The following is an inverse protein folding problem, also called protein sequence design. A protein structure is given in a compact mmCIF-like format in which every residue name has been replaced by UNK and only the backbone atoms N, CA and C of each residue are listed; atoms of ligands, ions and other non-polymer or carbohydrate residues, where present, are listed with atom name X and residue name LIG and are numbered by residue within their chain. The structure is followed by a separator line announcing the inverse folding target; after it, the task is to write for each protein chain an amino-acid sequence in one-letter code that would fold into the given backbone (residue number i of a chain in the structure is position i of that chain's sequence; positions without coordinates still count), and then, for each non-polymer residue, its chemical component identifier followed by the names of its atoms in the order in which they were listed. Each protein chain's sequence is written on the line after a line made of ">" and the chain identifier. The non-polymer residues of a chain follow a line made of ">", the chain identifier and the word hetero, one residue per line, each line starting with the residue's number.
data_IF_515348334961
#
_entry.id   IF_515348334961
#
_cell.length_a   1.000
_cell.length_b   1.000
_cell.length_c   1.000
_cell.angle_alpha   90.00
_cell.angle_beta   90.00
_cell.angle_gamma   90.00
#
_symmetry.space_group_name_H-M   'P 1'
#
loop_
_entity.id
_entity.type
_entity.pdbx_description
1 polymer ?
#
# COMPACT_ATOMS: atom_id res chain seq x y z
N UNK A 1 -15.39 -18.40 5.15
CA UNK A 1 -15.76 -17.29 4.99
C UNK A 1 -14.04 -16.74 4.50
N UNK A 2 -13.18 -16.91 5.23
CA UNK A 2 -12.20 -16.20 4.38
C UNK A 2 -12.37 -16.29 2.81
N UNK A 3 -12.46 -17.53 2.08
CA UNK A 3 -12.66 -17.70 0.87
C UNK A 3 -13.92 -17.16 0.30
N UNK A 4 -14.53 -16.57 1.06
CA UNK A 4 -15.95 -15.96 0.64
C UNK A 4 -15.60 -14.73 0.97
N UNK A 5 -14.98 -14.00 1.31
CA UNK A 5 -14.45 -12.59 1.67
C UNK A 5 -13.68 -11.96 0.79
N UNK A 6 -12.46 -12.82 0.60
CA UNK A 6 -11.79 -12.99 -0.53
C UNK A 6 -12.35 -12.95 -1.99
N UNK A 7 -13.31 -13.93 -2.37
CA UNK A 7 -13.90 -13.67 -3.05
C UNK A 7 -15.24 -12.47 -3.82
N UNK A 8 -15.55 -11.84 -2.58
CA UNK A 8 -16.29 -10.68 -2.53
C UNK A 8 -15.68 -9.39 -3.10
N UNK A 9 -14.64 -9.80 -2.30
CA UNK A 9 -13.08 -8.93 -2.49
C UNK A 9 -12.58 -8.68 -3.79
N UNK A 10 -13.17 -9.21 -4.89
CA UNK A 10 -12.39 -9.33 -6.18
C UNK A 10 -13.95 -8.51 -7.31
N UNK A 11 -15.00 -9.14 -6.79
CA UNK A 11 -16.69 -8.45 -7.36
C UNK A 11 -16.70 -7.52 -7.43
N UNK A 12 -16.27 -6.91 -6.01
CA UNK A 12 -15.86 -5.54 -5.72
C UNK A 12 -17.82 -4.18 -6.39
N UNK A 13 -18.61 -4.95 -5.39
CA UNK A 13 -20.33 -4.81 -6.25
C UNK A 13 -20.56 -4.71 -4.86
N UNK A 14 -21.65 -3.76 -4.86
CA UNK A 14 -22.67 -2.77 -3.47
C UNK A 14 -23.29 -5.14 -3.39
N UNK A 15 -23.56 -5.55 -3.79
CA UNK A 15 -23.89 -7.08 -3.22
C UNK A 15 -22.93 -7.97 -2.76
N UNK A 16 -22.06 -7.95 -3.39
CA UNK A 16 -20.92 -8.43 -2.55
C UNK A 16 -20.49 -7.51 -1.25
N UNK A 17 -20.53 -6.06 -0.93
CA UNK A 17 -20.27 -5.79 0.39
C UNK A 17 -21.80 -6.36 1.35
N UNK A 18 -22.98 -6.34 0.64
CA UNK A 18 -24.26 -6.52 1.89
C UNK A 18 -24.05 -8.16 1.91
N UNK A 19 -23.18 -8.93 1.32
CA UNK A 19 -22.81 -10.06 1.61
C UNK A 19 -21.64 -10.36 2.87
N UNK A 20 -20.71 -9.41 2.44
CA UNK A 20 -19.73 -9.58 3.77
C UNK A 20 -20.49 -8.96 5.24
N UNK A 21 -20.93 -7.40 5.00
CA UNK A 21 -21.80 -7.22 6.08
C UNK A 21 -22.06 -8.05 6.71
N UNK A 22 -23.68 -8.98 5.89
CA UNK A 22 -24.26 -9.64 6.51
C UNK A 22 -23.69 -10.86 7.34
N UNK A 23 -22.54 -11.86 6.48
CA UNK A 23 -21.78 -12.52 6.58
C UNK A 23 -21.04 -12.24 8.39
N UNK A 24 -20.56 -11.14 8.24
CA UNK A 24 -19.49 -10.94 9.65
C UNK A 24 -20.21 -10.42 10.43
N UNK A 25 -21.61 -10.17 10.71
CA UNK A 25 -22.52 -10.24 12.31
C UNK A 25 -22.81 -11.48 12.26
N UNK A 26 -22.53 -12.22 11.95
CA UNK A 26 -22.92 -13.95 11.99
C UNK A 26 -21.60 -14.39 12.40
N UNK A 27 -20.54 -13.81 12.22
CA UNK A 27 -18.99 -14.22 12.77
C UNK A 27 -18.93 -14.48 14.35
N UNK A 28 -18.73 -15.31 14.92
CA UNK A 28 -18.61 -15.50 16.30
C UNK A 28 -17.61 -14.64 16.88
N UNK A 29 -17.97 -13.84 18.08
CA UNK A 29 -16.21 -12.62 18.78
C UNK A 29 -15.10 -13.57 18.89
N UNK A 30 -15.08 -14.94 19.22
CA UNK A 30 -13.80 -16.30 18.91
C UNK A 30 -13.19 -15.90 17.95
N UNK A 31 -13.64 -15.60 17.08
CA UNK A 31 -13.21 -15.49 15.51
C UNK A 31 -12.24 -14.67 15.28
N UNK A 32 -12.82 -13.41 16.04
CA UNK A 32 -12.02 -11.87 15.52
C UNK A 32 -10.53 -12.03 16.23
N UNK A 33 -10.31 -13.15 16.56
CA UNK A 33 -8.83 -13.02 17.39
C UNK A 33 -8.01 -13.79 16.26
N UNK A 34 -8.76 -14.06 14.67
CA UNK A 34 -7.94 -14.76 13.70
C UNK A 34 -7.04 -13.55 12.93
N UNK A 35 -6.18 -13.22 12.71
CA UNK A 35 -5.41 -12.33 11.86
C UNK A 35 -6.14 -12.59 10.40
N UNK A 36 -5.99 -13.42 9.67
CA UNK A 36 -5.71 -13.84 8.63
C UNK A 36 -7.69 -13.52 8.29
N UNK A 37 -8.22 -14.03 9.29
CA UNK A 37 -9.91 -14.02 8.75
C UNK A 37 -10.27 -12.47 8.90
N UNK A 38 -9.24 -11.88 9.75
CA UNK A 38 -9.70 -10.10 9.60
C UNK A 38 -8.92 -9.56 9.01
N UNK A 39 -8.12 -9.34 8.65
CA UNK A 39 -7.47 -9.45 6.91
C UNK A 39 -8.07 -9.62 5.73
N UNK A 40 -8.47 -10.21 5.62
CA UNK A 40 -9.50 -11.03 4.86
C UNK A 40 -10.63 -10.00 4.68
N UNK A 41 -11.34 -9.85 5.59
CA UNK A 41 -12.97 -9.28 5.72
C UNK A 41 -12.73 -7.60 5.17
N UNK A 42 -11.35 -7.26 6.31
CA UNK A 42 -10.65 -5.55 5.95
C UNK A 42 -10.79 -5.75 4.32
N UNK A 43 -10.06 -6.75 3.61
CA UNK A 43 -9.97 -6.22 2.26
C UNK A 43 -11.22 -6.54 1.86
N UNK A 44 -11.87 -7.32 2.19
CA UNK A 44 -13.28 -7.27 0.96
C UNK A 44 -14.10 -5.80 1.64
N UNK A 45 -14.12 -5.54 2.43
CA UNK A 45 -14.74 -4.28 3.23
C UNK A 45 -14.17 -2.57 2.43
N UNK A 46 -12.89 -2.54 2.18
CA UNK A 46 -12.47 -2.02 1.14
C UNK A 46 -12.51 -1.72 -0.12
N UNK A 47 -12.47 -3.28 -0.73
CA UNK A 47 -12.42 -2.90 -2.36
C UNK A 47 -13.88 -3.22 -2.65
N UNK A 48 -15.03 -3.48 -1.78
CA UNK A 48 -16.59 -3.18 -1.69
C UNK A 48 -16.77 -1.34 -1.18
N UNK A 49 -15.93 -0.68 -1.11
CA UNK A 49 -15.83 0.78 -1.04
C UNK A 49 -16.52 1.04 0.43
N UNK A 50 -16.26 0.00 1.35
CA UNK A 50 -16.93 0.69 3.00
C UNK A 50 -15.34 0.60 3.87
N UNK A 51 -14.88 1.49 3.49
CA UNK A 51 -13.54 1.76 4.10
C UNK A 51 -14.04 2.43 5.25
N UNK A 52 -14.94 3.03 5.91
CA UNK A 52 -14.93 3.37 7.22
C UNK A 52 -15.25 2.52 8.58
N UNK A 53 -16.25 1.16 7.92
CA UNK A 53 -15.85 -0.16 8.09
C UNK A 53 -14.83 -0.56 8.23
N UNK A 54 -14.01 -0.73 7.31
CA UNK A 54 -12.69 -1.62 7.59
C UNK A 54 -11.86 -0.90 8.59
N UNK A 55 -11.59 0.32 8.52
CA UNK A 55 -11.30 1.73 9.63
C UNK A 55 -11.21 0.52 10.85
N UNK A 56 -12.50 0.83 11.21
CA UNK A 56 -13.17 0.65 12.94
C UNK A 56 -12.94 -1.18 12.73
N UNK A 57 -12.80 -1.52 12.10
CA UNK A 57 -12.82 -2.88 12.70
C UNK A 57 -11.05 -3.16 12.56
N UNK A 58 -10.22 -2.19 11.80
CA UNK A 58 -9.23 -2.06 11.93
C UNK A 58 -8.71 -1.91 13.63
N UNK A 59 -9.20 -0.94 13.72
CA UNK A 59 -8.76 0.24 15.13
C UNK A 59 -9.29 -0.89 16.40
N UNK A 60 -10.27 -1.29 16.16
CA UNK A 60 -10.86 -2.44 17.10
C UNK A 60 -10.04 -3.76 17.84
N UNK A 61 -9.52 -4.49 16.93
CA UNK A 61 -8.65 -5.43 16.74
C UNK A 61 -7.32 -5.53 17.64
N UNK A 62 -7.22 -6.01 18.40
CA UNK A 62 -6.16 -5.78 19.56
C UNK A 62 -5.07 -6.33 18.82
N UNK A 63 -4.42 -7.76 18.04
CA UNK A 63 -4.04 -7.97 17.74
C UNK A 63 -3.78 -7.46 16.14
N UNK A 64 -2.88 -6.51 15.64
CA UNK A 64 -2.58 -6.42 14.32
C UNK A 64 -1.22 -6.94 13.60
N UNK A 65 -1.50 -7.38 12.76
CA UNK A 65 0.11 -7.87 11.91
C UNK A 65 0.42 -6.85 10.80
N UNK A 66 1.75 -7.13 10.03
CA UNK A 66 2.19 -6.50 9.17
C UNK A 66 0.57 -6.48 7.87
N UNK A 67 1.04 -7.75 7.60
CA UNK A 67 -0.47 -7.95 6.59
C UNK A 67 -1.56 -6.80 7.05
N UNK A 68 -2.10 -6.67 8.06
CA UNK A 68 -3.09 -6.09 8.07
C UNK A 68 -3.10 -4.74 8.11
N UNK A 69 -1.76 -3.99 8.83
CA UNK A 69 -1.28 -2.78 8.52
C UNK A 69 -1.38 -2.43 6.71
N UNK A 70 -0.92 -3.48 6.11
CA UNK A 70 -0.40 -3.28 4.93
C UNK A 70 -1.85 -3.03 4.20
N UNK A 71 -2.68 -4.35 4.27
CA UNK A 71 -4.58 -4.18 4.06
C UNK A 71 -4.62 -2.44 4.02
N UNK A 72 -4.64 -2.42 5.14
CA UNK A 72 -5.22 -0.81 5.31
C UNK A 72 -4.72 0.36 5.12
N UNK A 73 -3.62 0.12 4.65
CA UNK A 73 -2.61 1.20 3.94
C UNK A 73 -3.00 1.47 2.42
N UNK A 74 -2.84 0.04 2.38
CA UNK A 74 -3.70 0.14 0.89
C UNK A 74 -4.55 0.31 0.24
N UNK A 75 -5.72 0.02 1.53
CA UNK A 75 -6.59 0.65 1.11
C UNK A 75 -6.82 2.13 1.33
N UNK A 76 -6.45 2.86 1.66
CA UNK A 76 -6.18 4.26 1.95
C UNK A 76 -5.64 5.09 0.53
N UNK A 77 -4.35 3.94 0.12
CA UNK A 77 -3.94 4.28 -1.36
C UNK A 77 -4.79 4.43 -2.26
N UNK A 78 -5.34 3.63 -2.34
CA UNK A 78 -6.45 2.86 -3.54
C UNK A 78 -7.61 4.08 -3.70
N UNK A 79 -8.25 4.51 -2.17
CA UNK A 79 -8.71 5.71 -1.96
C UNK A 79 -8.88 6.97 -2.30
N UNK A 80 -7.47 7.23 -2.47
CA UNK A 80 -7.27 8.34 -2.40
C UNK A 80 -6.65 9.50 -1.29
N UNK A 81 -6.77 8.52 0.01
CA UNK A 81 -6.00 9.27 1.29
C UNK A 81 -4.56 9.14 1.36
N UNK A 82 -3.72 9.60 0.76
CA UNK A 82 -2.14 9.04 1.09
C UNK A 82 -0.97 9.78 2.26
N UNK A 83 -2.33 10.02 2.66
CA UNK A 83 -1.82 10.73 4.12
C UNK A 83 -2.12 10.01 5.25
N UNK A 84 -3.62 9.66 5.29
CA UNK A 84 -3.57 8.31 5.93
C UNK A 84 -3.08 7.32 6.61
N UNK A 85 -2.54 6.97 5.36
CA UNK A 85 -1.40 5.47 4.67
C UNK A 85 -0.20 5.86 5.66
N UNK A 86 0.71 6.89 4.87
CA UNK A 86 1.60 7.32 5.87
C UNK A 86 1.77 7.69 7.61
N UNK A 87 0.56 8.24 7.79
CA UNK A 87 0.34 8.10 9.44
C UNK A 87 -0.01 6.84 10.31
N UNK A 88 -0.61 6.13 9.37
CA UNK A 88 -0.19 4.46 9.95
C UNK A 88 0.71 3.76 9.60
N UNK A 89 1.68 3.57 8.36
CA UNK A 89 2.87 3.27 8.05
C UNK A 89 3.47 3.74 9.62
N UNK A 90 3.86 5.18 9.79
CA UNK A 90 4.73 5.52 11.32
C UNK A 90 4.20 4.85 12.60
N UNK A 91 3.22 3.69 12.25
CA UNK A 91 3.19 2.92 13.69
C UNK A 91 3.04 1.63 13.37
N UNK A 92 3.75 1.43 12.03
CA UNK A 92 4.45 0.06 11.75
C UNK A 92 6.23 0.05 12.55
N UNK A 93 6.01 -1.15 13.46
CA UNK A 93 6.89 -2.01 13.94
C UNK A 93 7.66 -2.71 13.41
N UNK A 94 9.21 -2.61 12.56
CA UNK A 94 9.57 -3.05 11.58
C UNK A 94 9.06 -3.85 10.63
N UNK A 95 8.61 -2.53 9.44
CA UNK A 95 7.88 -2.64 8.25
C UNK A 95 8.76 -3.71 7.62
N UNK A 96 7.82 -4.25 6.67
CA UNK A 96 7.99 -5.18 5.38
C UNK A 96 8.60 -4.75 4.26
N UNK A 97 9.16 -5.27 3.25
CA UNK A 97 9.25 -4.66 2.13
C UNK A 97 7.81 -4.46 1.31
N UNK A 98 6.87 -4.85 1.43
CA UNK A 98 5.12 -4.61 1.98
C UNK A 98 5.01 -3.42 2.03
N UNK A 99 5.36 -2.88 3.36
CA UNK A 99 4.71 -2.03 4.18
C UNK A 99 5.25 -0.60 3.22
N UNK A 100 6.95 -1.11 2.85
CA UNK A 100 7.26 -0.13 2.58
C UNK A 100 7.60 0.30 0.84
N UNK A 101 6.57 -0.56 0.25
CA UNK A 101 6.57 -0.57 -1.36
C UNK A 101 5.04 0.35 -0.88
N UNK A 102 4.54 0.24 0.12
CA UNK A 102 2.57 1.04 -0.44
C UNK A 102 3.57 2.08 0.28
N UNK A 103 4.14 2.55 1.05
CA UNK A 103 4.13 4.01 1.57
C UNK A 103 4.85 4.41 0.44
N UNK A 104 5.81 3.87 -0.35
CA UNK A 104 6.25 4.78 -1.29
C UNK A 104 4.94 5.12 -2.82
N UNK A 105 3.94 4.33 -2.76
CA UNK A 105 3.01 4.70 -3.77
C UNK A 105 2.34 5.80 -3.27
N UNK A 106 1.66 5.95 -1.70
CA UNK A 106 1.55 6.95 -0.89
C UNK A 106 1.92 8.36 -1.03
N UNK A 107 3.51 7.88 -0.43
CA UNK A 107 4.59 9.18 -1.34
C UNK A 107 4.20 9.53 -2.71
N UNK A 108 4.29 8.79 -4.26
CA UNK A 108 3.88 9.29 -5.27
C UNK A 108 2.75 9.57 -5.59
N UNK A 109 1.66 9.25 -4.76
CA UNK A 109 0.19 10.40 -5.13
C UNK A 109 -0.20 11.66 -4.42
N UNK A 110 1.18 11.53 -3.57
CA UNK A 110 1.54 13.17 -2.92
C UNK A 110 2.02 14.32 -3.56
N UNK A 111 3.29 13.61 -4.28
CA UNK A 111 3.72 14.38 -4.91
C UNK A 111 4.71 15.69 -4.36
N UNK A 112 5.04 15.80 -3.08
CA UNK A 112 5.58 17.28 -2.52
C UNK A 112 6.85 16.79 -1.71
N UNK A 113 7.48 17.55 -1.59
CA UNK A 113 8.83 17.63 -0.61
C UNK A 113 8.62 16.76 0.07
N UNK A 114 7.57 16.91 1.39
CA UNK A 114 7.78 16.40 2.45
C UNK A 114 7.63 14.79 2.35
N UNK A 115 7.19 14.41 0.90
CA UNK A 115 6.61 13.24 0.50
C UNK A 115 8.59 12.36 -0.04
N UNK A 116 9.13 13.53 -0.66
CA UNK A 116 10.33 13.59 -1.26
C UNK A 116 11.27 12.98 -0.14
N UNK A 117 11.43 13.66 1.05
CA UNK A 117 12.17 13.48 2.03
C UNK A 117 11.95 12.50 2.80
N UNK A 118 10.81 12.05 3.14
CA UNK A 118 10.60 10.53 3.66
C UNK A 118 10.93 9.21 2.65
N UNK A 119 10.04 9.28 1.16
CA UNK A 119 11.25 8.14 0.33
C UNK A 119 12.14 8.00 0.55
N UNK A 120 13.06 9.53 0.93
CA UNK A 120 14.74 9.19 0.78
C UNK A 120 15.33 8.38 2.15
N UNK A 121 14.57 9.14 2.72
CA UNK A 121 15.22 8.58 4.41
C UNK A 121 14.86 6.98 4.40
N UNK A 122 13.63 6.54 4.11
CA UNK A 122 13.14 4.92 3.96
C UNK A 122 13.99 4.27 3.54
N UNK A 123 14.42 4.52 2.23
CA UNK A 123 15.04 4.06 1.47
C UNK A 123 16.92 4.09 1.83
N UNK A 124 16.90 4.91 2.72
CA UNK A 124 17.94 4.78 3.12
C UNK A 124 18.08 3.46 4.24
N UNK A 125 17.07 3.71 5.16
CA UNK A 125 17.07 2.53 6.17
C UNK A 125 16.31 1.20 5.86
N UNK A 126 15.90 1.33 5.27
CA UNK A 126 15.54 -0.26 4.87
C UNK A 126 16.63 -1.46 4.42
N UNK A 127 16.35 -2.11 4.59
CA UNK A 127 17.57 -3.90 4.35
C UNK A 127 17.53 -3.74 3.19
N UNK A 128 19.09 -3.95 2.78
CA UNK A 128 19.35 -4.08 1.60
C UNK A 128 18.67 -5.25 0.07
N UNK A 129 18.30 -6.16 1.24
CA UNK A 129 17.38 -7.24 0.48
C UNK A 129 16.27 -6.69 -0.15
N UNK A 130 15.61 -5.82 0.82
CA UNK A 130 14.17 -5.68 0.26
C UNK A 130 14.27 -5.03 -1.44
N UNK A 131 15.30 -4.28 -1.86
CA UNK A 131 15.95 -4.14 -3.30
C UNK A 131 15.77 -5.05 -4.01
N UNK A 132 15.95 -6.31 -3.36
CA UNK A 132 15.71 -7.84 -4.99
C UNK A 132 14.11 -7.95 -5.02
N UNK A 133 12.97 -7.22 -4.01
CA UNK A 133 11.78 -6.96 -4.47
C UNK A 133 11.52 -6.04 -5.54
N UNK A 134 11.19 -6.31 -6.99
CA UNK A 134 10.90 -5.76 -7.86
C UNK A 134 9.85 -4.38 -7.94
N UNK A 135 8.89 -5.15 -7.09
CA UNK A 135 7.50 -4.02 -6.53
C UNK A 135 8.42 -2.90 -6.00
N UNK A 136 8.69 -3.41 -4.60
CA UNK A 136 9.48 -1.98 -4.04
C UNK A 136 10.58 -1.36 -4.86
N UNK A 137 11.13 -1.86 -5.54
CA UNK A 137 11.88 -1.07 -6.48
C UNK A 137 11.49 -0.36 -7.31
N UNK A 138 10.31 -0.78 -7.93
CA UNK A 138 9.52 -0.16 -9.11
C UNK A 138 8.93 0.65 -8.73
N UNK A 139 8.62 0.97 -7.35
CA UNK A 139 7.45 1.89 -6.53
C UNK A 139 8.67 3.17 -5.50
N UNK A 140 9.66 2.61 -5.67
CA UNK A 140 10.81 3.71 -5.14
C UNK A 140 10.89 4.34 -6.24
N UNK A 141 11.55 4.12 -7.39
CA UNK A 141 11.54 4.73 -8.40
C UNK A 141 10.59 5.98 -9.38
N UNK A 142 9.08 5.27 -9.20
CA UNK A 142 8.03 5.75 -9.52
C UNK A 142 7.76 7.43 -8.47
N UNK A 143 7.90 6.99 -6.60
CA UNK A 143 7.85 7.78 -5.96
C UNK A 143 9.12 9.04 -5.94
N UNK A 144 10.26 8.48 -6.50
CA UNK A 144 11.01 9.23 -6.92
C UNK A 144 10.95 10.36 -7.93
N UNK A 145 10.28 9.83 -9.14
CA UNK A 145 10.04 10.88 -10.51
C UNK A 145 9.09 11.46 -9.91
N UNK A 146 7.99 11.04 -9.43
CA UNK A 146 7.00 11.74 -9.14
C UNK A 146 7.17 13.14 -8.26
N UNK A 147 7.83 12.76 -7.43
CA UNK A 147 8.34 14.06 -6.20
C UNK A 147 9.33 14.93 -6.44
N UNK A 148 10.25 14.37 -8.07
CA UNK A 148 10.73 15.60 -8.79
C UNK A 148 12.57 15.17 -8.53
N UNK A 149 12.98 13.82 -8.16
CA UNK A 149 14.04 13.58 -7.94
C UNK A 149 14.74 12.50 -9.09
N UNK A 150 14.25 13.23 -10.42
CA UNK A 150 14.87 12.77 -11.36
C UNK A 150 16.06 11.87 -11.61
N UNK A 151 17.03 13.00 -11.08
CA UNK A 151 18.83 12.38 -11.13
C UNK A 151 18.62 11.02 -9.99
N UNK A 152 18.65 11.11 -9.20
CA UNK A 152 18.21 10.03 -8.19
C UNK A 152 17.92 8.72 -8.31
N UNK A 153 16.22 8.85 -9.55
CA UNK A 153 15.92 7.41 -10.05
C UNK A 153 16.48 7.09 -11.24
N UNK A 154 17.05 7.74 -11.77
CA UNK A 154 17.93 7.45 -13.46
C UNK A 154 19.13 6.91 -12.40
N UNK A 155 19.61 7.36 -11.87
CA UNK A 155 20.82 6.05 -11.07
C UNK A 155 20.73 5.18 -10.52
N UNK A 156 19.65 5.13 -10.29
CA UNK A 156 19.31 4.09 -8.91
C UNK A 156 18.83 2.97 -10.40
N UNK A 157 17.79 3.24 -11.51
CA UNK A 157 17.55 2.69 -12.52
C UNK A 157 19.07 1.96 -13.35
N UNK A 158 19.54 2.80 -13.60
CA UNK A 158 20.77 2.39 -14.55
C UNK A 158 21.64 1.40 -14.08
N UNK A 159 22.01 1.73 -12.59
CA UNK A 159 23.09 0.90 -11.70
C UNK A 159 22.44 -0.62 -11.48
N UNK A 160 21.42 -0.52 -11.19
CA UNK A 160 20.34 -2.03 -11.16
C UNK A 160 20.94 -3.11 -12.05
N UNK A 161 20.81 -4.17 -11.83
CA UNK A 161 20.35 -5.29 -12.37
C UNK A 161 19.10 -6.02 -12.88
N UNK A 162 18.23 -6.02 -11.62
CA UNK A 162 17.37 -6.17 -11.75
C UNK A 162 15.93 -5.67 -12.24
N UNK A 163 16.06 -4.78 -13.42
CA UNK A 163 15.06 -4.09 -14.10
C UNK A 163 14.37 -5.22 -14.56
N UNK A 164 12.70 -4.65 -14.47
CA UNK A 164 11.76 -5.36 -14.84
C UNK A 164 10.77 -4.22 -15.76
N UNK A 165 9.77 -5.10 -16.92
CA UNK A 165 9.19 -3.97 -17.58
C UNK A 165 8.51 -2.83 -16.85
N UNK A 166 7.99 -3.07 -15.55
CA UNK A 166 7.44 -1.95 -15.00
C UNK A 166 7.84 -0.95 -14.03
N UNK A 167 9.73 -0.81 -13.86
CA UNK A 167 11.10 -0.32 -13.64
C UNK A 167 10.58 0.92 -15.03
N UNK A 168 10.82 0.27 -16.25
CA UNK A 168 10.76 1.39 -17.70
C UNK A 168 9.88 2.18 -17.91
N UNK A 169 8.68 1.58 -17.08
CA UNK A 169 7.07 2.33 -17.48
C UNK A 169 7.20 3.15 -16.05
N UNK A 170 7.73 3.01 -14.91
CA UNK A 170 7.49 4.50 -13.90
C UNK A 170 8.72 5.60 -14.85
N UNK A 171 9.70 5.23 -15.07
CA UNK A 171 10.95 5.98 -15.76
C UNK A 171 10.41 6.69 -17.07
N UNK A 172 9.49 5.99 -17.81
CA UNK A 172 9.08 7.37 -18.86
C UNK A 172 7.82 7.64 -18.45
N UNK A 173 7.24 7.45 -17.74
CA UNK A 173 6.21 8.23 -17.16
C UNK A 173 6.41 9.82 -16.51
N UNK A 174 7.30 8.96 -15.20
CA UNK A 174 8.06 10.11 -14.77
C UNK A 174 8.91 11.10 -15.32
N UNK A 175 9.76 10.75 -16.22
CA UNK A 175 10.19 11.85 -17.02
C UNK A 175 9.20 13.03 -18.10
N UNK A 176 8.20 12.12 -18.50
CA UNK A 176 6.88 12.71 -19.23
C UNK A 176 6.41 13.90 -18.34
N UNK A 177 6.24 13.34 -17.00
CA UNK A 177 5.74 14.43 -15.92
C UNK A 177 6.92 15.74 -15.61
N UNK A 178 7.94 15.59 -15.83
CA UNK A 178 9.13 16.42 -15.07
C UNK A 178 9.42 17.03 -16.94
N UNK A 179 9.33 16.79 -17.64
CA UNK A 179 9.79 17.58 -18.78
C UNK A 179 8.37 18.75 -18.99
N UNK A 180 6.83 18.58 -18.62
CA UNK A 180 6.19 20.16 -19.16
C UNK A 180 6.27 21.15 -17.68
N UNK A 181 6.89 20.80 -16.14
CA UNK A 181 7.18 21.31 -15.39
C UNK A 181 8.71 22.34 -15.26
N UNK A 182 9.50 22.02 -16.42
CA UNK A 182 10.35 22.98 -16.94
C UNK A 182 10.24 23.70 -17.60
#
# INVERSE_FOLDING_TARGET
>A
MILLFNACAQLKTEEALDLVKKTSKQIPKSFYSNPRLLTSLLDALIKCGDVAHAESLFYSSKEKGLPMYGAMMKGYVDNNLPEKAIDLFNKVENPDDVNVTILFNACAQLKTKEALDLVKKTSKEIPKSFYANPRLFTSLLDALMKCGDVVHAESLFYSSEQKVSSSYGAMMKGLNLNHFLN
#
